data_IF_197305423045
#
_entry.id   IF_197305423045
#
_cell.length_a   1.000
_cell.length_b   1.000
_cell.length_c   1.000
_cell.angle_alpha   90.00
_cell.angle_beta   90.00
_cell.angle_gamma   90.00
#
_symmetry.space_group_name_H-M   'P 1'
#
loop_
_entity.id
_entity.type
_entity.pdbx_description
1 polymer ?
#
# COMPACT_ATOMS: atom_id res chain seq x y z
N UNK A 1 -7.07 12.23 10.07
CA UNK A 1 -7.29 11.45 11.36
C UNK A 1 -7.75 12.08 12.64
N UNK A 2 -8.48 11.11 12.88
CA UNK A 2 -9.13 12.17 14.57
C UNK A 2 -7.88 11.95 15.45
N UNK A 3 -8.09 13.00 16.42
CA UNK A 3 -6.97 12.79 16.95
C UNK A 3 -5.39 12.73 17.06
N UNK A 4 -5.46 13.22 15.37
CA UNK A 4 -3.63 13.05 15.06
C UNK A 4 -2.62 13.99 15.77
N UNK A 5 -3.31 15.04 16.35
CA UNK A 5 -2.22 15.91 17.31
C UNK A 5 -1.59 15.01 18.41
N UNK A 6 -2.55 14.57 18.87
CA UNK A 6 -2.10 13.16 20.27
C UNK A 6 -1.25 12.10 19.70
N UNK A 7 -1.68 11.72 18.45
CA UNK A 7 -0.80 10.81 18.31
C UNK A 7 0.22 10.56 17.46
N UNK A 8 0.87 11.74 16.96
CA UNK A 8 2.37 12.53 16.58
C UNK A 8 3.08 13.17 17.65
N UNK A 9 2.04 13.63 18.87
CA UNK A 9 3.32 13.36 20.48
C UNK A 9 3.42 12.35 21.06
N UNK A 10 3.14 10.95 20.37
CA UNK A 10 3.33 9.71 20.99
C UNK A 10 4.27 8.93 20.45
N UNK A 11 4.32 9.29 19.14
CA UNK A 11 5.41 8.24 17.98
C UNK A 11 5.96 9.50 17.15
N UNK A 12 7.08 8.71 16.60
CA UNK A 12 8.02 9.04 15.30
C UNK A 12 7.42 8.55 14.43
N UNK A 13 6.89 9.26 13.36
CA UNK A 13 6.08 8.98 11.97
C UNK A 13 7.52 8.44 10.89
N UNK A 14 7.51 7.22 10.42
CA UNK A 14 7.97 6.83 9.69
C UNK A 14 7.59 6.69 7.95
N UNK A 15 7.83 8.32 7.08
CA UNK A 15 7.28 8.41 6.19
C UNK A 15 8.38 7.83 4.94
N UNK A 16 7.58 7.05 4.52
CA UNK A 16 7.74 5.98 2.71
C UNK A 16 7.30 6.75 1.73
N UNK A 17 7.73 7.69 1.65
CA UNK A 17 7.53 8.61 -0.33
C UNK A 17 7.28 7.76 -1.00
N UNK A 18 6.43 7.92 -1.90
CA UNK A 18 6.78 6.95 -3.50
C UNK A 18 7.04 7.70 -4.47
N UNK A 19 7.88 7.32 -4.91
CA UNK A 19 9.00 7.55 -6.56
C UNK A 19 10.39 8.54 -5.86
N UNK A 20 10.60 8.17 -4.73
CA UNK A 20 11.39 9.01 -4.03
C UNK A 20 11.04 10.62 -3.68
N UNK A 21 9.42 11.19 -4.29
CA UNK A 21 9.29 12.75 -3.70
C UNK A 21 10.14 13.09 -1.93
N UNK A 22 9.81 14.18 -2.14
CA UNK A 22 10.11 14.26 -0.60
C UNK A 22 8.43 14.59 -0.03
N UNK A 23 8.28 13.75 1.41
CA UNK A 23 6.87 14.25 2.20
C UNK A 23 6.59 14.99 2.25
N UNK A 24 5.81 16.13 1.82
CA UNK A 24 4.81 17.71 1.94
C UNK A 24 4.04 17.26 3.15
N UNK A 25 3.61 17.48 3.68
CA UNK A 25 3.01 17.51 5.06
C UNK A 25 2.08 18.96 4.47
N UNK A 26 0.83 18.80 4.76
CA UNK A 26 -0.32 19.54 5.06
C UNK A 26 0.10 21.07 6.03
N UNK A 27 -0.23 22.26 6.11
CA UNK A 27 0.22 23.06 6.91
C UNK A 27 -0.02 23.78 8.23
N UNK A 28 -1.26 22.57 8.19
CA UNK A 28 -1.33 22.40 9.94
C UNK A 28 -0.66 21.08 10.85
N UNK A 29 0.32 20.50 10.04
CA UNK A 29 0.76 18.97 10.49
C UNK A 29 2.27 19.47 10.36
N UNK A 30 2.32 20.85 9.40
CA UNK A 30 4.01 21.14 9.74
C UNK A 30 3.98 22.64 10.85
N UNK A 31 3.18 23.23 10.78
CA UNK A 31 3.48 23.79 12.43
C UNK A 31 3.11 23.37 14.11
N UNK A 32 3.15 22.12 13.33
CA UNK A 32 2.39 21.02 14.68
C UNK A 32 4.29 20.21 15.24
N UNK A 33 4.24 20.96 16.30
CA UNK A 33 5.79 19.87 16.67
C UNK A 33 5.79 18.47 16.46
N UNK A 34 6.21 17.50 15.52
CA UNK A 34 6.38 16.29 15.50
C UNK A 34 7.81 15.64 15.43
N UNK A 35 7.90 13.90 15.35
CA UNK A 35 8.94 13.57 14.95
C UNK A 35 8.38 12.98 13.80
N UNK A 36 9.50 13.10 12.55
CA UNK A 36 9.46 12.10 11.27
C UNK A 36 10.71 11.87 10.92
N UNK A 37 11.11 10.81 10.47
CA UNK A 37 11.73 10.33 9.89
C UNK A 37 11.40 9.41 8.54
N UNK A 38 12.04 10.22 7.33
CA UNK A 38 11.62 10.19 5.82
C UNK A 38 12.33 8.51 5.49
N UNK A 39 11.64 7.73 5.05
CA UNK A 39 11.93 6.41 4.69
C UNK A 39 12.86 6.34 2.99
N UNK A 40 14.26 6.10 2.71
CA UNK A 40 14.45 5.81 1.14
C UNK A 40 13.35 4.67 0.53
N UNK A 41 12.79 4.78 -0.31
CA UNK A 41 11.83 3.91 -0.56
C UNK A 41 12.10 3.55 -2.41
N UNK A 42 12.46 2.85 -3.28
CA UNK A 42 12.35 2.66 -4.00
C UNK A 42 11.19 2.87 -5.31
N UNK A 43 11.31 3.64 -6.63
CA UNK A 43 10.04 3.88 -7.45
C UNK A 43 9.40 2.23 -7.29
N UNK A 44 8.16 1.45 -7.03
CA UNK A 44 7.51 0.50 -6.70
C UNK A 44 6.26 0.78 -7.51
N UNK A 45 6.54 -0.11 -8.99
CA UNK A 45 5.00 -0.52 -9.87
C UNK A 45 3.97 -1.44 -9.51
N UNK A 46 3.64 -1.15 -8.05
CA UNK A 46 2.84 -2.27 -7.55
C UNK A 46 1.48 -1.74 -7.22
N UNK A 47 0.42 -2.22 -7.12
CA UNK A 47 -0.69 -1.38 -6.16
C UNK A 47 -1.91 -2.36 -5.69
N UNK A 48 -2.19 -2.58 -4.90
CA UNK A 48 -3.61 -3.34 -4.59
C UNK A 48 -4.89 -3.40 -5.66
N UNK A 49 -5.27 -2.00 -5.83
CA UNK A 49 -5.98 -1.75 -7.17
C UNK A 49 -5.43 -2.17 -8.58
N UNK A 50 -4.66 -1.70 -9.05
CA UNK A 50 -3.70 -3.15 -10.27
C UNK A 50 -3.84 -4.13 -10.01
N UNK A 51 -3.50 -5.24 -8.92
CA UNK A 51 -3.55 -6.25 -8.39
C UNK A 51 -4.78 -6.91 -8.95
N UNK A 52 -6.07 -6.25 -7.80
CA UNK A 52 -7.42 -6.63 -8.10
C UNK A 52 -7.81 -6.80 -9.27
N UNK A 53 -7.97 -5.26 -10.33
CA UNK A 53 -8.31 -5.33 -11.44
C UNK A 53 -7.97 -6.44 -12.41
N UNK A 54 -6.71 -6.89 -12.41
CA UNK A 54 -6.35 -7.88 -13.18
C UNK A 54 -6.84 -9.34 -13.13
N UNK A 55 -6.75 -9.84 -11.15
CA UNK A 55 -7.59 -11.02 -11.18
C UNK A 55 -9.02 -10.99 -11.29
N UNK A 56 -9.81 -9.68 -10.76
CA UNK A 56 -11.28 -9.63 -11.18
C UNK A 56 -11.21 -9.85 -13.00
N UNK A 57 -10.31 -9.31 -14.27
CA UNK A 57 -10.33 -9.83 -15.63
C UNK A 57 -9.88 -11.11 -15.69
N UNK A 58 -9.85 -11.76 -15.09
CA UNK A 58 -9.23 -13.37 -14.75
C UNK A 58 -7.93 -13.40 -15.25
N UNK A 59 -6.88 -12.85 -14.66
CA UNK A 59 -5.25 -12.95 -14.63
C UNK A 59 -5.35 -14.31 -13.38
N UNK A 60 -4.65 -15.13 -13.63
CA UNK A 60 -4.12 -16.20 -12.31
C UNK A 60 -3.09 -15.52 -11.64
N UNK A 61 -3.21 -15.44 -10.61
CA UNK A 61 -2.43 -15.15 -9.00
C UNK A 61 -0.96 -15.60 -9.29
N UNK A 62 -0.55 -16.49 -9.79
CA UNK A 62 0.82 -17.23 -10.14
C UNK A 62 1.37 -16.13 -10.83
N UNK A 63 1.03 -15.36 -11.84
CA UNK A 63 1.45 -14.29 -13.09
C UNK A 63 1.49 -13.16 -12.24
N UNK A 64 1.56 -12.80 -11.24
CA UNK A 64 2.05 -11.86 -10.61
C UNK A 64 2.73 -12.03 -9.82
N UNK A 65 3.74 -13.60 -9.52
CA UNK A 65 4.42 -13.65 -8.84
C UNK A 65 5.69 -13.38 -9.88
N UNK A 66 7.30 -12.73 -9.24
CA UNK A 66 7.20 -12.07 -7.88
C UNK A 66 7.52 -10.64 -7.58
N UNK A 67 6.61 -9.74 -9.42
CA UNK A 67 6.92 -8.81 -9.21
C UNK A 67 5.78 -8.03 -8.68
N UNK A 68 4.61 -8.91 -7.99
CA UNK A 68 3.46 -7.84 -7.57
C UNK A 68 3.29 -8.68 -6.34
N UNK A 69 2.90 -10.15 -5.98
CA UNK A 69 2.82 -10.47 -4.92
C UNK A 69 3.59 -11.37 -4.65
N UNK A 70 3.98 -12.08 -3.54
CA UNK A 70 5.08 -13.60 -3.11
C UNK A 70 4.46 -14.59 -3.57
N UNK A 71 4.92 -15.83 -3.71
CA UNK A 71 4.21 -16.84 -4.30
C UNK A 71 3.26 -17.79 -3.15
N UNK A 72 3.98 -17.39 -1.66
CA UNK A 72 2.43 -17.67 -0.88
C UNK A 72 1.38 -17.04 -1.10
N UNK A 73 1.37 -15.77 -1.48
CA UNK A 73 0.03 -15.02 -1.28
C UNK A 73 -0.28 -15.19 -2.48
N UNK A 74 -0.20 -15.48 -3.80
CA UNK A 74 -0.57 -15.88 -4.76
C UNK A 74 -1.17 -17.07 -4.80
N UNK A 75 -0.85 -17.74 -4.13
CA UNK A 75 -1.07 -19.28 -3.53
C UNK A 75 -2.53 -19.26 -2.90
N UNK A 76 -2.14 -18.45 -2.02
CA UNK A 76 -3.43 -18.42 -0.73
C UNK A 76 -4.90 -17.44 -1.89
N UNK A 77 -4.57 -16.99 -2.54
CA UNK A 77 -5.21 -15.84 -3.55
C UNK A 77 -6.31 -17.04 -4.76
N UNK A 78 -5.19 -18.09 -4.80
CA UNK A 78 -5.99 -19.13 -5.84
C UNK A 78 -6.72 -20.05 -5.06
N UNK A 79 -6.10 -20.53 -3.58
CA UNK A 79 -7.25 -20.68 -3.34
C UNK A 79 -8.38 -20.98 -2.77
N UNK A 80 -8.46 -19.47 -2.51
CA UNK A 80 -9.55 -19.07 -1.95
C UNK A 80 -10.31 -18.41 -3.12
N UNK A 81 -9.91 -18.28 -4.19
CA UNK A 81 -10.56 -17.60 -5.36
C UNK A 81 -10.82 -16.16 -5.05
N UNK A 82 -9.77 -15.17 -4.13
CA UNK A 82 -10.04 -14.02 -3.61
C UNK A 82 -10.05 -13.13 -5.37
N UNK A 83 -11.08 -11.74 -4.81
CA UNK A 83 -11.22 -11.02 -6.43
C UNK A 83 -10.74 -11.67 -7.76
N UNK A 84 -11.72 -13.44 -7.91
CA UNK A 84 -12.19 -13.58 -9.28
C UNK A 84 -13.54 -12.62 -9.52
N UNK A 85 -13.74 -12.67 -10.39
CA UNK A 85 -14.59 -12.18 -11.25
C UNK A 85 -15.92 -12.54 -10.33
N UNK A 86 -16.92 -11.89 -9.57
CA UNK A 86 -18.11 -12.14 -9.04
C UNK A 86 -18.97 -12.99 -10.63
N UNK A 87 -19.39 -13.90 -10.07
CA UNK A 87 -20.48 -14.76 -11.18
C UNK A 87 -21.39 -13.88 -10.36
N UNK A 88 -22.09 -12.91 -10.52
CA UNK A 88 -23.71 -12.53 -9.90
C UNK A 88 -24.70 -13.78 -9.85
N UNK A 89 -24.60 -14.59 -8.38
CA UNK A 89 -25.08 -15.34 -8.18
C UNK A 89 -26.86 -14.72 -7.92
#
# INVERSE_FOLDING_TARGET
WHGWPELTQRVTLAVASRAGQAPQPAPELASHPHRMVALPMPAMAVSSSSIRARLAQGDVARTLVPAMVSNAVARYIEQHQLYAAGTPR
#
